data_IF_369730016272
#
_entry.id   IF_369730016272
#
_cell.length_a   1.000
_cell.length_b   1.000
_cell.length_c   1.000
_cell.angle_alpha   90.00
_cell.angle_beta   90.00
_cell.angle_gamma   90.00
#
_symmetry.space_group_name_H-M   'P 1'
#
loop_
_entity.id
_entity.type
_entity.pdbx_description
1 polymer ?
#
# COMPACT_ATOMS: atom_id res chain seq x y z
N UNK A 1 -23.75 -28.32 10.98
CA UNK A 1 -22.30 -28.88 11.25
C UNK A 1 -21.22 -28.19 10.46
N UNK A 2 -21.37 -28.49 8.78
CA UNK A 2 -21.00 -28.11 8.22
C UNK A 2 -20.34 -26.55 7.83
N UNK A 3 -21.77 -26.00 7.98
CA UNK A 3 -21.60 -24.59 7.97
C UNK A 3 -20.62 -24.04 9.24
N UNK A 4 -20.78 -23.67 10.30
CA UNK A 4 -20.47 -23.97 11.24
C UNK A 4 -18.92 -24.54 10.95
N UNK A 5 -18.14 -25.47 11.09
CA UNK A 5 -16.51 -25.86 10.37
C UNK A 5 -16.35 -25.09 9.40
N UNK A 6 -16.90 -24.44 8.21
CA UNK A 6 -16.58 -23.35 7.32
C UNK A 6 -16.47 -22.05 7.41
N UNK A 7 -17.25 -21.67 8.54
CA UNK A 7 -17.84 -20.10 9.34
C UNK A 7 -15.94 -20.17 10.08
N UNK A 8 -16.36 -21.10 11.12
CA UNK A 8 -14.33 -21.10 12.04
C UNK A 8 -13.68 -21.17 11.34
N UNK A 9 -13.52 -22.16 9.77
CA UNK A 9 -12.03 -22.48 9.02
C UNK A 9 -11.61 -20.88 8.64
N UNK A 10 -12.65 -19.82 8.03
CA UNK A 10 -12.79 -18.65 7.25
C UNK A 10 -12.14 -17.68 8.48
N UNK A 11 -12.99 -17.51 9.82
CA UNK A 11 -12.68 -16.93 10.60
C UNK A 11 -11.17 -16.86 10.95
N UNK A 12 -10.55 -17.86 11.50
CA UNK A 12 -9.27 -18.40 11.94
C UNK A 12 -8.17 -17.96 10.79
N UNK A 13 -8.85 -17.97 9.51
CA UNK A 13 -7.96 -17.89 8.43
C UNK A 13 -7.23 -16.33 8.72
N UNK A 14 -8.83 -15.46 8.34
CA UNK A 14 -8.87 -14.01 8.49
C UNK A 14 -7.89 -13.44 9.52
N UNK A 15 -7.93 -13.98 11.01
CA UNK A 15 -7.61 -13.71 12.33
C UNK A 15 -5.99 -14.06 12.41
N UNK A 16 -5.74 -15.06 11.29
CA UNK A 16 -3.70 -15.43 11.22
C UNK A 16 -3.17 -14.21 10.23
N UNK A 17 -4.30 -14.01 9.03
CA UNK A 17 -3.97 -13.20 8.14
C UNK A 17 -3.66 -11.64 8.85
N UNK A 18 -4.83 -11.34 9.67
CA UNK A 18 -5.02 -9.52 10.29
C UNK A 18 -4.11 -9.88 11.31
N UNK A 19 -3.52 -10.82 11.97
CA UNK A 19 -2.38 -10.87 12.47
C UNK A 19 -0.74 -10.75 12.41
N UNK A 20 -0.75 -11.45 11.01
CA UNK A 20 0.55 -11.04 10.45
C UNK A 20 0.63 -9.27 10.06
N UNK A 21 -0.64 -8.61 10.07
CA UNK A 21 -0.25 -7.29 10.09
C UNK A 21 -0.43 -6.37 11.04
N UNK A 22 -0.64 -6.97 12.38
CA UNK A 22 0.15 -6.49 13.78
C UNK A 22 1.63 -6.48 14.13
N UNK A 23 1.92 -5.54 14.73
CA UNK A 23 2.80 -5.32 15.05
C UNK A 23 2.86 -4.94 17.05
N UNK A 24 3.96 -5.97 17.67
CA UNK A 24 3.27 -6.29 19.26
C UNK A 24 4.58 -7.01 19.76
N UNK A 25 4.71 -6.80 20.98
CA UNK A 25 5.57 -7.10 21.81
C UNK A 25 4.98 -8.84 21.69
N UNK A 26 3.50 -9.44 22.00
CA UNK A 26 2.97 -10.28 22.35
C UNK A 26 2.70 -11.23 20.89
N UNK A 27 3.77 -10.82 19.77
CA UNK A 27 3.14 -11.30 18.24
C UNK A 27 3.11 -13.22 18.24
N UNK A 28 4.62 -12.46 18.69
CA UNK A 28 5.17 -14.61 18.60
C UNK A 28 4.33 -15.82 19.38
N UNK A 29 3.62 -14.99 20.65
CA UNK A 29 2.57 -15.77 21.23
C UNK A 29 1.46 -15.88 20.71
N UNK A 30 0.94 -15.06 20.18
CA UNK A 30 -0.76 -14.74 19.49
C UNK A 30 -0.59 -15.57 17.88
N UNK A 31 0.51 -15.57 17.30
CA UNK A 31 0.67 -16.51 16.03
C UNK A 31 0.51 -18.12 16.72
N UNK A 32 1.39 -18.16 17.19
CA UNK A 32 1.26 -19.44 17.59
C UNK A 32 0.33 -20.25 18.31
N UNK A 33 -1.09 -19.47 19.10
CA UNK A 33 -2.21 -19.79 19.54
C UNK A 33 -2.97 -19.95 18.26
N UNK A 34 -2.63 -19.28 17.51
CA UNK A 34 -3.82 -19.10 16.39
C UNK A 34 -3.08 -20.13 15.40
N UNK A 35 -2.14 -20.62 14.73
CA UNK A 35 -1.41 -21.67 14.34
C UNK A 35 -1.75 -22.91 15.22
N UNK A 36 -1.82 -22.75 16.15
CA UNK A 36 -2.54 -24.48 16.89
C UNK A 36 -3.80 -24.50 16.47
N UNK A 37 -4.77 -23.10 16.59
CA UNK A 37 -6.54 -23.27 16.19
C UNK A 37 -6.56 -23.61 15.16
N UNK A 38 -5.84 -23.28 14.20
CA UNK A 38 -6.02 -23.62 12.39
C UNK A 38 -5.83 -24.90 12.81
N UNK A 39 -4.53 -25.59 13.25
CA UNK A 39 -4.15 -26.88 12.75
C UNK A 39 -4.67 -28.18 13.49
N UNK A 40 -5.84 -27.57 14.78
CA UNK A 40 -6.29 -28.27 15.52
C UNK A 40 -8.18 -27.99 14.68
N UNK A 41 -8.46 -27.19 13.93
CA UNK A 41 -9.68 -27.07 12.94
C UNK A 41 -9.92 -28.13 12.43
N UNK A 42 -8.01 -28.22 11.39
CA UNK A 42 -7.83 -29.15 10.35
C UNK A 42 -7.94 -30.51 10.88
N UNK A 43 -7.27 -30.97 12.42
CA UNK A 43 -7.62 -32.11 12.51
C UNK A 43 -8.94 -32.54 12.60
N UNK A 44 -10.03 -32.16 13.48
CA UNK A 44 -10.92 -32.05 13.50
C UNK A 44 -11.78 -32.61 12.00
N UNK A 45 -11.48 -31.45 10.90
CA UNK A 45 -11.89 -31.70 9.79
C UNK A 45 -11.50 -33.47 9.64
N UNK A 46 -10.61 -33.74 9.65
CA UNK A 46 -9.87 -35.38 9.08
C UNK A 46 -10.43 -36.20 9.86
N UNK A 47 -10.55 -35.98 11.28
CA UNK A 47 -11.28 -37.20 12.48
C UNK A 47 -12.79 -37.14 12.02
N UNK A 48 -13.58 -36.17 12.09
CA UNK A 48 -15.52 -36.12 12.04
C UNK A 48 -15.81 -35.99 10.51
N UNK A 49 -15.07 -35.74 9.82
CA UNK A 49 -15.72 -36.09 8.92
C UNK A 49 -15.21 -36.71 7.36
N UNK A 50 -13.71 -37.02 8.00
CA UNK A 50 -13.07 -38.22 7.13
C UNK A 50 -12.11 -37.15 6.15
N UNK A 51 -11.34 -38.04 5.62
CA UNK A 51 -10.19 -37.72 5.00
C UNK A 51 -10.09 -36.95 3.57
N UNK A 52 -11.26 -36.99 2.87
CA UNK A 52 -11.78 -36.02 2.18
C UNK A 52 -12.39 -34.53 2.52
N UNK A 53 -12.61 -34.42 3.64
CA UNK A 53 -13.29 -33.34 3.94
C UNK A 53 -11.88 -32.26 4.65
N UNK A 54 -11.14 -33.29 5.30
CA UNK A 54 -9.53 -33.00 5.45
C UNK A 54 -9.13 -32.22 4.55
N UNK A 55 -8.98 -33.12 3.44
CA UNK A 55 -8.51 -32.07 1.91
C UNK A 55 -8.80 -31.16 2.06
N UNK A 56 -9.91 -31.30 1.95
CA UNK A 56 -11.00 -29.71 1.51
C UNK A 56 -10.70 -28.35 2.33
N UNK A 57 -10.68 -28.69 3.68
CA UNK A 57 -10.64 -27.94 4.21
C UNK A 57 -9.12 -27.05 4.88
N UNK A 58 -8.30 -28.26 4.10
CA UNK A 58 -6.82 -27.70 4.01
C UNK A 58 -6.42 -26.57 2.80
N UNK A 59 -7.27 -26.97 1.71
CA UNK A 59 -7.02 -25.94 0.66
C UNK A 59 -7.59 -24.62 0.59
N UNK A 60 -9.01 -24.89 1.29
CA UNK A 60 -10.05 -23.81 1.95
C UNK A 60 -9.68 -22.86 2.78
N UNK A 61 -8.60 -23.44 3.49
CA UNK A 61 -7.54 -22.12 4.58
C UNK A 61 -6.49 -21.30 3.87
N UNK A 62 -5.87 -21.91 2.50
CA UNK A 62 -4.97 -21.24 2.11
C UNK A 62 -6.34 -20.04 1.07
N UNK A 63 -6.78 -20.61 0.76
CA UNK A 63 -7.92 -19.95 -0.26
C UNK A 63 -8.50 -18.61 0.85
N UNK A 64 -8.48 -18.74 1.69
CA UNK A 64 -9.21 -18.07 2.52
C UNK A 64 -8.46 -16.86 3.14
N UNK A 65 -6.95 -17.06 3.55
CA UNK A 65 -6.35 -16.61 3.66
C UNK A 65 -5.19 -15.48 2.67
N UNK A 66 -5.84 -16.13 1.01
CA UNK A 66 -5.75 -14.80 0.31
C UNK A 66 -6.68 -14.20 -0.43
N UNK A 67 -7.98 -14.31 0.25
CA UNK A 67 -9.21 -13.50 -0.21
C UNK A 67 -9.14 -12.70 1.15
N UNK A 68 -9.00 -13.19 2.22
CA UNK A 68 -9.01 -12.40 3.50
C UNK A 68 -7.80 -11.07 3.43
N UNK A 69 -6.50 -11.04 3.18
CA UNK A 69 -5.36 -10.41 3.01
C UNK A 69 -6.01 -8.60 2.67
N UNK A 70 -6.91 -8.61 1.80
CA UNK A 70 -6.85 -6.63 1.44
C UNK A 70 -8.14 -6.71 3.45
N UNK A 71 -8.62 -7.47 3.28
CA UNK A 71 -9.57 -7.00 4.17
C UNK A 71 -8.97 -7.17 5.49
N UNK A 72 -8.03 -8.02 5.64
CA UNK A 72 -7.47 -7.64 6.94
C UNK A 72 -6.38 -6.45 7.30
N UNK A 73 -5.97 -6.22 6.11
CA UNK A 73 -5.36 -5.27 6.00
C UNK A 73 -5.79 -3.93 6.61
N UNK A 74 -7.31 -3.80 5.49
CA UNK A 74 -8.26 -2.92 6.19
C UNK A 74 -8.73 -2.68 7.23
N UNK A 75 -8.76 -3.77 8.06
CA UNK A 75 -9.13 -4.22 9.37
C UNK A 75 -8.00 -3.75 10.51
N UNK A 76 -6.74 -4.09 9.75
CA UNK A 76 -5.45 -4.08 10.45
C UNK A 76 -5.42 -2.09 10.69
N UNK A 77 -5.57 -1.58 9.73
CA UNK A 77 -5.52 -0.52 9.80
C UNK A 77 -6.02 0.38 10.40
N UNK A 78 -7.67 0.29 10.61
CA UNK A 78 -8.86 0.78 11.42
C UNK A 78 -8.60 0.74 13.38
N UNK A 79 -8.38 -1.03 12.90
CA UNK A 79 -7.36 -1.12 14.67
C UNK A 79 -6.50 -0.09 15.23
N UNK A 80 -5.10 0.26 14.20
CA UNK A 80 -4.49 0.73 14.74
C UNK A 80 -4.15 2.36 15.02
N UNK A 81 -5.08 2.58 14.09
CA UNK A 81 -5.64 4.14 13.75
C UNK A 81 -6.48 4.66 15.04
N UNK A 82 -7.04 3.46 15.97
CA UNK A 82 -7.94 3.75 16.71
C UNK A 82 -7.00 3.73 18.47
N UNK A 83 -6.16 2.79 17.91
CA UNK A 83 -5.48 2.65 19.44
C UNK A 83 -4.51 3.92 19.66
N UNK A 84 -4.34 4.56 18.81
CA UNK A 84 -3.38 5.79 19.12
C UNK A 84 -4.01 6.89 19.15
N UNK A 85 -4.09 7.95 20.05
CA UNK A 85 -4.63 9.53 20.36
C UNK A 85 -3.52 10.21 20.29
N UNK A 86 -3.74 10.41 18.76
CA UNK A 86 -2.48 12.07 18.36
C UNK A 86 -0.86 11.86 18.51
N UNK A 87 -0.18 12.51 17.72
CA UNK A 87 0.32 12.49 15.85
C UNK A 87 1.65 11.93 16.24
N UNK A 88 2.19 12.06 14.65
CA UNK A 88 3.26 11.55 14.20
C UNK A 88 3.65 9.65 14.49
N UNK A 89 4.24 9.14 13.45
CA UNK A 89 4.65 8.30 13.01
C UNK A 89 3.47 6.94 12.66
N UNK A 90 2.65 7.26 12.05
CA UNK A 90 1.22 6.02 11.82
C UNK A 90 1.12 5.35 10.65
N UNK A 91 1.08 4.46 10.40
CA UNK A 91 0.73 3.69 9.09
C UNK A 91 -0.56 4.87 8.39
N UNK A 92 -0.03 5.19 7.53
CA UNK A 92 -0.86 6.34 6.29
C UNK A 92 -2.07 5.27 5.75
N UNK A 93 -3.14 4.71 6.48
CA UNK A 93 -3.91 4.53 5.96
C UNK A 93 -4.26 5.03 4.66
N UNK A 94 -5.63 3.89 4.23
CA UNK A 94 -6.09 4.34 2.29
C UNK A 94 -5.76 5.93 2.25
N UNK A 95 -5.45 6.29 1.20
CA UNK A 95 -5.55 7.59 0.75
C UNK A 95 -7.09 7.90 0.85
N UNK A 96 -7.32 9.21 0.88
CA UNK A 96 -8.73 9.88 1.39
C UNK A 96 -9.38 10.01 -0.25
N UNK A 97 -10.54 9.82 -0.50
CA UNK A 97 -10.93 9.48 -1.41
C UNK A 97 -10.73 10.00 -2.77
N UNK A 98 -10.56 11.02 -2.90
CA UNK A 98 -10.20 12.79 -4.30
C UNK A 98 -8.89 11.58 -4.51
N UNK A 99 -7.61 11.55 -3.85
CA UNK A 99 -6.76 11.21 -3.87
C UNK A 99 -6.63 9.50 -4.33
N UNK A 100 -7.69 9.19 -3.83
CA UNK A 100 -7.85 7.58 -4.24
C UNK A 100 -8.06 7.29 -5.89
N UNK A 101 -9.28 8.06 -6.16
CA UNK A 101 -9.43 8.41 -7.81
C UNK A 101 -8.96 8.78 -8.78
N UNK A 102 -7.87 9.87 -7.93
CA UNK A 102 -6.89 10.00 -9.01
C UNK A 102 -5.81 9.08 -8.84
N UNK A 103 -5.17 8.45 -7.95
CA UNK A 103 -3.96 7.54 -7.88
C UNK A 103 -4.83 6.22 -8.83
N UNK A 104 -6.01 5.36 -8.74
CA UNK A 104 -6.68 4.52 -9.67
C UNK A 104 -6.71 5.18 -10.71
N UNK A 105 -6.92 6.14 -11.54
CA UNK A 105 -6.78 6.88 -13.02
C UNK A 105 -5.80 6.90 -13.52
N UNK A 106 -4.36 7.21 -12.48
CA UNK A 106 -2.97 6.83 -12.67
C UNK A 106 -2.03 5.84 -13.06
N UNK A 107 -2.92 4.84 -11.99
CA UNK A 107 -2.05 3.67 -11.88
C UNK A 107 -3.26 2.23 -12.47
N UNK A 108 -3.93 2.32 -13.32
CA UNK A 108 -4.79 1.63 -14.31
C UNK A 108 -3.79 0.66 -14.95
N UNK A 109 -3.22 -0.82 -14.64
CA UNK A 109 -2.16 -1.00 -15.77
C UNK A 109 -2.58 -1.07 -16.94
N UNK A 110 -2.35 -0.79 -18.02
CA UNK A 110 -2.56 -0.68 -19.49
C UNK A 110 -2.21 -1.99 -19.98
N UNK A 111 -3.34 -2.66 -20.90
CA UNK A 111 -3.28 -4.13 -21.87
C UNK A 111 -2.17 -3.65 -22.65
N UNK A 112 -1.15 -4.57 -23.29
CA UNK A 112 -0.12 -4.27 -24.04
C UNK A 112 -0.54 -3.15 -25.34
N UNK A 113 -1.91 -3.55 -25.62
CA UNK A 113 -2.51 -2.95 -27.08
C UNK A 113 -2.38 -1.24 -26.72
N UNK A 114 -3.14 -1.20 -25.42
CA UNK A 114 -3.26 0.28 -25.06
C UNK A 114 -1.96 1.14 -24.83
N UNK A 115 -0.89 0.38 -24.47
CA UNK A 115 0.59 0.90 -24.27
C UNK A 115 0.85 1.13 -25.41
N UNK A 116 0.60 0.15 -26.44
CA UNK A 116 1.33 0.58 -28.25
C UNK A 116 0.54 1.83 -28.85
N UNK A 117 -0.47 1.90 -28.34
CA UNK A 117 -1.62 3.14 -29.14
C UNK A 117 -1.54 4.42 -27.93
N UNK A 118 -0.92 4.33 -27.21
CA UNK A 118 -0.45 5.30 -26.34
C UNK A 118 0.73 6.12 -26.54
N UNK A 119 1.67 4.49 -27.29
CA UNK A 119 3.26 5.19 -27.76
C UNK A 119 3.26 6.37 -28.98
N UNK A 120 2.16 5.76 -29.81
CA UNK A 120 1.73 6.08 -31.03
C UNK A 120 0.74 7.37 -31.05
N UNK A 121 0.32 7.76 -30.18
CA UNK A 121 -0.73 8.93 -30.07
C UNK A 121 -0.35 9.43 -29.18
N UNK A 122 0.45 9.83 -28.86
CA UNK A 122 1.25 11.20 -27.41
C UNK A 122 0.52 11.13 -26.14
N UNK A 123 -0.10 9.93 -26.30
CA UNK A 123 -0.78 9.41 -24.40
C UNK A 123 -2.25 10.03 -24.60
N UNK A 124 -2.73 9.16 -23.19
CA UNK A 124 -4.25 8.53 -23.57
C UNK A 124 -4.55 10.50 -23.18
N UNK A 125 -5.37 11.57 -23.48
CA UNK A 125 -6.38 12.95 -22.53
C UNK A 125 -5.95 12.49 -21.38
N UNK A 126 -7.00 11.04 -20.53
CA UNK A 126 -7.15 10.89 -19.69
C UNK A 126 -6.02 10.85 -18.63
N UNK A 127 -4.73 10.41 -19.11
CA UNK A 127 -3.49 10.41 -18.27
C UNK A 127 -2.94 11.90 -18.11
N UNK A 128 -3.12 13.09 -18.99
CA UNK A 128 -2.86 14.01 -19.41
C UNK A 128 -3.51 14.42 -18.00
N UNK A 129 -5.07 14.35 -17.79
CA UNK A 129 -5.83 15.47 -17.07
C UNK A 129 -5.63 14.51 -15.68
N UNK A 130 -5.81 13.25 -15.57
CA UNK A 130 -5.42 12.59 -13.92
C UNK A 130 -4.29 12.91 -13.29
N UNK A 131 -3.17 13.74 -14.46
CA UNK A 131 -1.90 13.93 -13.91
C UNK A 131 -2.00 15.47 -13.17
N UNK A 132 -2.44 16.00 -13.88
CA UNK A 132 -2.94 17.58 -13.87
C UNK A 132 -4.02 17.65 -12.92
N UNK A 133 -4.83 17.05 -12.19
CA UNK A 133 -5.89 16.86 -11.35
C UNK A 133 -4.59 16.37 -10.21
N UNK A 134 -3.58 15.82 -9.98
CA UNK A 134 -2.91 15.49 -9.04
C UNK A 134 -1.94 16.19 -8.46
N UNK A 135 -1.79 17.07 -9.99
CA UNK A 135 -0.61 18.21 -9.25
C UNK A 135 -1.84 19.29 -8.65
N UNK A 136 -2.81 19.59 -9.44
CA UNK A 136 -3.81 20.65 -8.58
C UNK A 136 -4.25 20.53 -7.18
N UNK A 137 -4.52 19.16 -6.43
CA UNK A 137 -4.96 18.43 -5.45
C UNK A 137 -3.89 18.56 -4.61
N UNK A 138 -2.32 18.53 -4.90
CA UNK A 138 -0.77 18.57 -4.62
C UNK A 138 -0.82 20.04 -3.95
N UNK A 139 -1.29 21.40 -4.98
CA UNK A 139 -1.45 23.20 -4.63
C UNK A 139 -2.13 23.49 -4.00
N UNK A 140 -3.63 22.74 -3.86
CA UNK A 140 -4.40 23.36 -3.08
C UNK A 140 -4.03 22.86 -1.68
N UNK A 141 -3.26 22.06 -1.23
CA UNK A 141 -2.95 21.28 0.09
C UNK A 141 -1.82 22.69 0.55
N UNK A 142 -2.05 23.01 2.00
CA UNK A 142 -1.66 24.21 2.67
C UNK A 142 -0.32 23.42 3.09
N UNK A 143 0.17 22.26 3.58
CA UNK A 143 1.12 21.51 4.05
C UNK A 143 1.79 21.03 3.18
N UNK A 144 1.24 20.88 2.05
CA UNK A 144 2.31 20.96 0.15
C UNK A 144 3.26 22.29 -0.22
N UNK A 145 1.91 23.08 -0.13
CA UNK A 145 2.57 24.25 -0.26
C UNK A 145 3.96 25.10 0.63
N UNK A 146 3.50 24.27 2.35
CA UNK A 146 4.78 24.78 2.90
C UNK A 146 6.22 24.20 2.60
N UNK A 147 5.80 22.58 2.42
CA UNK A 147 6.78 21.90 1.68
C UNK A 147 7.49 22.40 0.14
N UNK A 148 6.55 22.75 -0.42
CA UNK A 148 7.03 23.93 -1.82
C UNK A 148 7.98 25.02 -1.59
N UNK A 149 7.14 25.83 -0.81
CA UNK A 149 8.12 26.91 -0.40
C UNK A 149 9.38 26.71 0.56
N UNK A 150 9.30 25.77 1.11
CA UNK A 150 10.81 25.55 1.98
C UNK A 150 11.87 24.85 1.11
N UNK A 151 11.60 24.06 -0.11
CA UNK A 151 12.49 23.53 -1.22
C UNK A 151 12.61 24.49 -2.65
N UNK A 152 12.10 25.56 -2.33
CA UNK A 152 11.74 26.77 -3.81
C UNK A 152 11.55 25.71 -4.86
N UNK A 153 9.95 24.52 -4.81
CA UNK A 153 9.54 24.15 -5.67
C UNK A 153 8.24 24.77 -6.43
N UNK A 154 7.88 24.88 -7.57
CA UNK A 154 7.02 25.18 -8.11
C UNK A 154 5.94 24.11 -8.90
N UNK A 155 5.24 24.18 -9.64
CA UNK A 155 4.35 23.11 -9.96
C UNK A 155 5.17 22.61 -11.14
N UNK A 156 5.79 23.25 -11.67
CA UNK A 156 6.67 22.02 -12.72
C UNK A 156 7.59 21.44 -12.66
N UNK A 157 8.21 21.62 -11.40
CA UNK A 157 9.23 20.72 -10.22
C UNK A 157 8.17 19.31 -9.58
N UNK A 158 7.19 19.42 -9.48
CA UNK A 158 6.49 18.66 -9.06
C UNK A 158 6.11 17.63 -10.08
N UNK A 159 5.71 18.35 -11.17
CA UNK A 159 5.54 17.06 -12.49
C UNK A 159 7.07 16.25 -12.53
N UNK A 160 8.06 17.36 -12.88
CA UNK A 160 9.24 16.70 -12.92
C UNK A 160 9.66 15.59 -11.64
N UNK A 161 9.29 16.17 -10.27
CA UNK A 161 9.31 14.67 -9.75
C UNK A 161 8.77 13.77 -9.98
N UNK A 162 7.30 13.87 -9.96
CA UNK A 162 6.36 12.58 -10.75
C UNK A 162 6.96 11.89 -11.38
N UNK A 163 7.91 12.29 -12.58
CA UNK A 163 8.67 12.09 -13.98
C UNK A 163 9.48 11.00 -13.23
N UNK A 164 10.30 11.55 -12.81
CA UNK A 164 11.55 11.00 -12.16
C UNK A 164 11.06 9.65 -10.99
N UNK A 165 10.37 9.48 -10.34
CA UNK A 165 9.73 8.49 -9.44
C UNK A 165 9.38 7.78 -10.38
N UNK A 166 8.39 8.05 -11.41
CA UNK A 166 7.97 7.08 -12.44
C UNK A 166 9.23 6.25 -13.39
N UNK A 167 10.05 7.07 -13.39
CA UNK A 167 11.14 6.27 -14.32
C UNK A 167 11.73 5.58 -13.36
N UNK A 168 12.44 5.55 -12.17
CA UNK A 168 12.58 4.67 -11.02
C UNK A 168 12.09 3.57 -10.38
N UNK A 169 10.70 3.51 -11.13
CA UNK A 169 9.61 2.37 -10.65
C UNK A 169 8.82 2.39 -9.45
N UNK A 170 8.91 3.66 -8.98
CA UNK A 170 7.79 4.24 -7.96
C UNK A 170 6.43 4.30 -8.58
N UNK A 171 5.93 3.57 -9.94
CA UNK A 171 4.89 3.82 -10.43
C UNK A 171 4.18 2.73 -10.14
N UNK A 172 3.93 1.73 -9.09
CA UNK A 172 3.82 0.76 -8.51
C UNK A 172 2.73 1.51 -7.23
N UNK A 173 1.98 0.04 -6.92
CA UNK A 173 0.60 0.47 -5.80
C UNK A 173 1.34 -0.15 -4.69
N UNK A 174 1.49 0.20 -3.65
CA UNK A 174 1.99 -0.25 -2.03
C UNK A 174 1.16 0.07 -1.18
N UNK A 175 0.60 -0.76 -0.09
CA UNK A 175 -0.77 -0.55 0.95
C UNK A 175 -1.82 0.46 0.12
N UNK A 176 -2.11 0.16 -0.55
CA UNK A 176 -3.45 0.79 -1.41
C UNK A 176 -2.67 2.11 -1.98
N UNK A 177 -1.75 2.69 -1.90
CA UNK A 177 -0.94 3.97 -2.67
C UNK A 177 -0.78 3.76 -3.70
N UNK A 178 -1.05 4.82 -4.99
CA UNK A 178 -0.05 4.63 -6.15
C UNK A 178 0.92 5.55 -6.08
N UNK A 179 2.36 4.72 -5.11
CA UNK A 179 3.40 5.29 -4.40
C UNK A 179 3.82 6.76 -5.16
N UNK A 180 4.35 7.29 -6.78
CA UNK A 180 4.64 8.20 -7.21
C UNK A 180 4.18 9.31 -6.40
N UNK A 181 1.95 9.07 -6.58
CA UNK A 181 1.42 10.29 -6.54
C UNK A 181 1.13 10.64 -4.91
N UNK A 182 1.08 9.44 -3.88
CA UNK A 182 1.22 9.64 -3.04
C UNK A 182 2.33 10.66 -2.50
N UNK A 183 3.69 10.20 -2.70
CA UNK A 183 4.82 10.70 -2.58
C UNK A 183 5.02 12.03 -2.97
N UNK A 184 4.33 12.96 -3.50
CA UNK A 184 3.76 13.88 -3.89
C UNK A 184 2.84 14.50 -3.09
N UNK A 185 1.56 13.93 -2.17
CA UNK A 185 0.52 14.72 -1.95
C UNK A 185 0.21 14.38 -0.67
N UNK A 186 1.56 13.68 0.32
CA UNK A 186 2.02 13.83 1.52
C UNK A 186 3.13 14.94 2.20
N UNK A 187 2.80 16.00 2.74
CA UNK A 187 3.86 16.50 3.24
C UNK A 187 5.27 15.89 3.53
N UNK A 188 5.26 14.74 4.30
CA UNK A 188 6.06 14.43 4.67
C UNK A 188 6.86 13.62 3.40
N UNK A 189 6.24 12.80 3.04
CA UNK A 189 7.07 11.95 1.47
C UNK A 189 7.49 13.09 0.46
N UNK A 190 6.91 14.05 0.61
CA UNK A 190 7.32 15.08 -0.47
C UNK A 190 8.70 15.86 -0.22
N UNK A 191 8.70 16.26 1.11
CA UNK A 191 9.88 16.49 1.85
C UNK A 191 10.92 15.69 1.39
N UNK A 192 10.52 14.54 1.98
CA UNK A 192 11.81 13.04 1.50
C UNK A 192 12.45 13.05 0.34
N UNK A 193 11.35 13.27 -0.80
CA UNK A 193 11.42 13.31 -2.18
C UNK A 193 12.36 14.55 -2.56
N UNK A 194 12.06 15.30 -2.05
CA UNK A 194 12.47 16.77 -2.29
C UNK A 194 14.26 17.00 -2.12
N UNK A 195 14.25 16.55 -0.81
CA UNK A 195 15.50 16.21 0.04
C UNK A 195 16.89 15.20 -0.97
N UNK A 196 16.18 13.86 -1.64
CA UNK A 196 17.11 13.48 -2.00
C UNK A 196 16.56 13.38 -3.81
N UNK A 197 16.15 13.98 -4.63
CA UNK A 197 16.28 13.65 -5.85
C UNK A 197 15.75 15.43 -6.45
N UNK A 198 15.33 16.41 -5.63
CA UNK A 198 15.15 17.97 -6.13
C UNK A 198 16.51 18.15 -7.01
N UNK A 199 16.09 19.78 -7.45
CA UNK A 199 17.20 20.53 -8.55
C UNK A 199 18.56 20.62 -7.76
N UNK A 200 19.35 20.08 -8.59
CA UNK A 200 20.61 20.12 -8.68
C UNK A 200 21.54 19.17 -7.55
N UNK A 201 21.01 17.96 -7.33
CA UNK A 201 21.48 16.93 -6.38
C UNK A 201 21.69 16.14 -7.89
N UNK A 202 23.26 15.46 -8.25
CA UNK A 202 22.91 14.30 -8.82
C UNK A 202 23.07 12.93 -8.36
N UNK A 203 22.12 12.96 -7.87
CA UNK A 203 21.70 11.82 -6.90
C UNK A 203 22.56 10.74 -7.70
N UNK A 204 22.94 9.77 -6.76
CA UNK A 204 23.68 8.23 -7.35
C UNK A 204 22.08 7.34 -7.81
N UNK A 205 22.12 7.03 -8.84
CA UNK A 205 21.25 5.75 -9.41
C UNK A 205 20.63 5.08 -7.86
N UNK A 206 21.94 4.29 -7.02
CA UNK A 206 21.73 3.75 -5.87
C UNK A 206 20.67 4.39 -4.73
N UNK A 207 21.20 5.78 -4.86
CA UNK A 207 20.54 6.54 -3.99
C UNK A 207 18.96 7.15 -3.88
N UNK A 208 18.82 6.79 -5.29
CA UNK A 208 17.35 6.98 -6.02
C UNK A 208 16.90 6.01 -5.89
N UNK A 209 17.22 4.58 -6.16
CA UNK A 209 16.36 3.17 -5.84
C UNK A 209 16.44 3.22 -4.16
N UNK A 210 17.16 3.61 -3.21
CA UNK A 210 16.95 2.91 -2.39
C UNK A 210 15.74 4.35 -1.42
N UNK A 211 15.76 5.55 -2.00
CA UNK A 211 14.60 6.79 -2.14
C UNK A 211 13.49 5.74 -2.24
N UNK A 212 13.06 5.26 -3.45
CA UNK A 212 11.98 4.53 -4.20
C UNK A 212 11.68 3.49 -3.04
N UNK A 213 12.64 2.70 -2.65
CA UNK A 213 12.07 1.33 -1.67
C UNK A 213 11.92 1.97 -0.58
N UNK A 214 12.49 2.85 0.01
CA UNK A 214 12.18 3.55 1.27
C UNK A 214 10.46 3.78 1.10
N UNK A 215 10.11 4.68 0.09
CA UNK A 215 8.61 5.14 -0.32
C UNK A 215 8.27 3.82 -0.40
N UNK A 216 8.16 2.99 -0.97
CA UNK A 216 7.47 1.63 -1.38
C UNK A 216 7.48 0.85 -0.04
N UNK A 217 8.15 1.33 0.99
CA UNK A 217 7.93 0.70 2.57
C UNK A 217 6.99 1.43 3.48
N UNK A 218 7.33 2.42 3.09
CA UNK A 218 6.68 3.28 4.11
C UNK A 218 5.32 3.25 3.65
N UNK A 219 4.52 3.21 2.53
CA UNK A 219 3.46 3.05 1.97
C UNK A 219 2.72 1.86 2.17
N UNK A 220 3.76 0.83 2.13
CA UNK A 220 3.31 -0.79 2.32
C UNK A 220 3.05 -1.17 3.75
N UNK A 221 4.12 -0.29 4.50
CA UNK A 221 4.50 -1.68 6.09
C UNK A 221 4.30 -0.44 7.13
N UNK A 222 4.08 1.15 6.61
CA UNK A 222 4.35 2.56 7.40
C UNK A 222 5.89 3.04 8.22
N UNK A 223 6.90 1.94 7.22
CA UNK A 223 8.09 2.49 7.52
C UNK A 223 8.42 4.03 7.83
N UNK A 224 9.02 4.52 9.08
CA UNK A 224 9.71 5.83 8.61
C UNK A 224 10.68 6.06 7.44
N UNK A 225 10.13 6.90 6.93
CA UNK A 225 11.07 7.82 5.80
C UNK A 225 12.36 8.36 6.47
N UNK A 226 13.56 7.90 6.80
CA UNK A 226 15.12 8.77 7.79
C UNK A 226 15.40 9.70 7.13
N UNK A 227 15.40 10.79 7.90
CA UNK A 227 15.75 11.64 7.87
C UNK A 227 17.66 11.64 8.16
N UNK A 228 18.13 10.99 6.62
CA UNK A 228 19.36 11.32 6.94
C UNK A 228 19.95 12.62 5.84
#
# INVERSE_FOLDING_TARGET
>A
MIYVFHAALAAMAFLVTLNGFLKGAKKAQIDAILGAMVVGLLVVGFVAFGWMMGAVALILAFVYAGISRPLAAAAAARLLSSASGSPSGRYRGLPDPVLGRISRSLGRQRSPEQALDDLLHGGSSQRIDARSDLLDYCVAKPGILEVMQSFDLDRSDLEDLYFALMAVGAGQWAGGHWVAASALAYPDSLRFVAKKMGRGQAADRDETLRAVYALVMHFERGAPLAES
#
